data_IF_429655645777
#
_entry.id   IF_429655645777
#
_cell.length_a   1.000
_cell.length_b   1.000
_cell.length_c   1.000
_cell.angle_alpha   90.00
_cell.angle_beta   90.00
_cell.angle_gamma   90.00
#
_symmetry.space_group_name_H-M   'P 1'
#
loop_
_entity.id
_entity.type
_entity.pdbx_description
1 polymer ?
#
# COMPACT_ATOMS: atom_id res chain seq x y z
N UNK A 1 -40.18 74.41 62.15
CA UNK A 1 -41.53 74.41 61.90
C UNK A 1 -42.16 73.71 60.67
N UNK A 2 -42.93 72.15 60.59
CA UNK A 2 -43.39 72.21 61.97
C UNK A 2 -43.83 70.53 61.84
N UNK A 3 -44.28 69.55 62.84
CA UNK A 3 -44.58 68.43 63.06
C UNK A 3 -45.81 67.86 61.91
N UNK A 4 -45.72 66.28 61.74
CA UNK A 4 -46.26 65.24 62.64
C UNK A 4 -45.56 63.98 62.22
N UNK A 5 -45.83 62.95 63.01
CA UNK A 5 -46.14 62.40 63.86
C UNK A 5 -46.32 60.73 63.81
N UNK A 6 -46.40 60.07 64.90
CA UNK A 6 -45.90 58.60 65.05
C UNK A 6 -46.87 57.95 64.78
N UNK A 7 -46.30 56.08 64.42
CA UNK A 7 -47.21 55.15 64.58
C UNK A 7 -48.90 54.81 64.44
N UNK A 8 -48.83 53.78 63.56
CA UNK A 8 -49.59 52.52 64.19
C UNK A 8 -49.90 51.38 62.83
N UNK A 9 -49.75 50.21 63.64
CA UNK A 9 -50.00 49.05 63.48
C UNK A 9 -50.75 48.75 62.16
N UNK A 10 -51.25 47.47 61.55
CA UNK A 10 -51.72 46.06 61.77
C UNK A 10 -52.84 46.00 59.99
N UNK A 11 -51.57 44.57 59.84
CA UNK A 11 -52.72 43.81 59.30
C UNK A 11 -53.31 43.22 57.58
N UNK A 12 -52.72 42.43 56.66
CA UNK A 12 -53.68 41.21 56.12
C UNK A 12 -53.46 41.03 54.72
N UNK A 13 -53.18 39.43 54.23
CA UNK A 13 -53.59 39.57 52.78
C UNK A 13 -52.99 39.96 51.47
N UNK A 14 -51.76 39.28 50.85
CA UNK A 14 -51.86 38.38 50.11
C UNK A 14 -52.95 38.63 48.48
N UNK A 15 -51.41 38.86 47.54
CA UNK A 15 -51.61 37.97 46.31
C UNK A 15 -50.35 38.57 45.37
N UNK A 16 -50.15 37.73 44.63
CA UNK A 16 -49.77 37.46 42.97
C UNK A 16 -48.66 38.37 42.22
N UNK A 17 -47.27 38.07 42.88
CA UNK A 17 -46.50 38.57 41.63
C UNK A 17 -46.03 37.68 40.55
N UNK A 18 -46.86 38.56 39.01
CA UNK A 18 -46.28 37.88 37.67
C UNK A 18 -44.80 38.02 38.00
N UNK A 19 -44.31 36.75 37.53
CA UNK A 19 -42.80 37.16 36.69
C UNK A 19 -42.55 37.99 35.52
N UNK A 20 -41.64 38.47 35.56
CA UNK A 20 -41.67 39.75 35.02
C UNK A 20 -39.62 39.12 34.36
N UNK A 21 -39.71 38.89 33.00
CA UNK A 21 -38.74 38.98 32.31
C UNK A 21 -37.29 37.83 32.41
N UNK A 22 -37.76 36.78 31.68
CA UNK A 22 -36.56 35.72 31.80
C UNK A 22 -35.33 36.41 30.43
N UNK A 23 -34.50 36.13 30.63
CA UNK A 23 -32.85 36.30 29.49
C UNK A 23 -33.29 35.58 28.07
N UNK A 24 -33.22 35.70 27.22
CA UNK A 24 -33.71 34.72 26.13
C UNK A 24 -32.21 33.98 26.18
N UNK A 25 -32.72 32.82 26.56
CA UNK A 25 -31.79 31.58 26.77
C UNK A 25 -30.93 31.67 25.15
N UNK A 26 -29.66 31.22 25.20
CA UNK A 26 -28.43 31.06 23.93
C UNK A 26 -29.19 30.01 23.41
N UNK A 27 -29.15 29.51 21.97
CA UNK A 27 -29.97 28.85 20.95
C UNK A 27 -28.99 27.33 21.69
N UNK A 28 -29.38 26.28 22.20
CA UNK A 28 -29.09 24.91 22.39
C UNK A 28 -27.91 25.26 21.02
N UNK A 29 -26.61 24.65 21.26
CA UNK A 29 -25.50 24.93 20.44
C UNK A 29 -26.24 23.46 19.76
N UNK A 30 -26.40 23.87 18.25
CA UNK A 30 -26.63 22.88 16.87
C UNK A 30 -25.31 21.90 16.90
N UNK A 31 -25.82 20.68 16.81
CA UNK A 31 -24.46 19.58 16.89
C UNK A 31 -23.23 20.39 15.90
N UNK A 32 -21.68 20.45 16.97
CA UNK A 32 -20.99 20.55 16.37
C UNK A 32 -20.54 19.88 15.15
N UNK A 33 -19.95 20.41 13.92
CA UNK A 33 -20.04 19.52 12.78
C UNK A 33 -19.11 18.64 13.01
N UNK A 34 -19.50 17.76 12.14
CA UNK A 34 -18.39 16.69 12.66
C UNK A 34 -17.37 16.75 12.11
N UNK A 35 -16.00 16.31 12.79
CA UNK A 35 -14.96 16.25 12.39
C UNK A 35 -15.09 15.83 11.12
N UNK A 36 -14.42 16.84 10.22
CA UNK A 36 -13.78 16.51 8.51
C UNK A 36 -13.01 15.33 8.62
N UNK A 37 -14.08 14.09 8.23
CA UNK A 37 -13.29 13.13 7.29
C UNK A 37 -11.86 13.23 6.92
N UNK A 38 -10.27 12.67 7.71
CA UNK A 38 -8.70 12.89 6.64
C UNK A 38 -9.46 11.37 5.52
N UNK A 39 -8.69 12.04 4.73
CA UNK A 39 -8.71 10.62 3.32
C UNK A 39 -7.19 10.94 3.18
N UNK A 40 -7.03 9.59 2.48
CA UNK A 40 -5.80 9.30 2.32
C UNK A 40 -5.64 8.55 0.45
N UNK A 41 -5.30 8.54 -0.22
CA UNK A 41 -5.13 7.71 -1.79
C UNK A 41 -3.94 6.66 -1.63
N UNK A 42 -4.55 5.07 -1.79
CA UNK A 42 -3.76 4.25 -1.63
C UNK A 42 -3.58 3.56 -3.51
N UNK A 43 -2.22 3.70 -4.05
CA UNK A 43 -1.86 3.54 -5.68
C UNK A 43 -0.61 2.57 -5.25
N UNK A 44 -0.50 1.19 -6.03
CA UNK A 44 0.20 0.18 -5.93
C UNK A 44 0.43 -0.70 -7.12
N UNK A 45 1.79 -1.20 -7.57
CA UNK A 45 2.21 -2.17 -8.50
C UNK A 45 1.27 -1.29 -10.12
N UNK A 46 1.66 -0.08 -10.63
CA UNK A 46 2.02 0.33 -11.43
C UNK A 46 2.33 -0.13 -12.78
N UNK A 47 3.28 -0.80 -13.16
CA UNK A 47 4.02 -1.67 -13.73
C UNK A 47 4.03 -1.28 -15.28
N UNK A 48 4.91 0.05 -15.27
CA UNK A 48 4.19 0.86 -16.95
C UNK A 48 5.29 -0.39 -17.70
N UNK A 49 4.99 -0.55 -18.25
CA UNK A 49 5.62 -0.90 -19.73
C UNK A 49 5.82 -0.03 -20.64
N UNK A 50 6.97 0.47 -21.04
CA UNK A 50 7.31 1.51 -21.80
C UNK A 50 6.88 1.27 -23.67
N UNK A 51 6.91 -0.23 -23.81
CA UNK A 51 6.76 -0.58 -25.29
C UNK A 51 5.65 -0.74 -25.53
N UNK A 52 4.68 -0.59 -24.65
CA UNK A 52 3.09 -0.71 -25.12
C UNK A 52 2.99 -0.24 -26.62
N UNK A 53 2.77 -0.14 -27.44
CA UNK A 53 2.02 0.13 -28.86
C UNK A 53 0.73 -0.58 -29.42
N UNK A 54 0.20 -0.22 -30.27
CA UNK A 54 -0.73 -0.95 -31.00
C UNK A 54 -0.22 -1.32 -32.00
N UNK A 55 -0.28 -2.59 -32.59
CA UNK A 55 -0.11 -2.95 -33.68
C UNK A 55 -0.72 -4.23 -34.16
N UNK A 56 -0.49 -4.68 -35.44
CA UNK A 56 -1.64 -6.06 -36.18
C UNK A 56 -0.36 -7.38 -35.82
N UNK A 57 1.10 -7.78 -35.48
CA UNK A 57 1.69 -8.48 -34.66
C UNK A 57 1.10 -8.12 -33.25
N UNK A 58 0.21 -9.12 -32.94
CA UNK A 58 -0.11 -9.03 -31.15
C UNK A 58 1.21 -9.61 -30.55
N UNK A 59 1.81 -10.12 -30.98
CA UNK A 59 3.35 -10.92 -30.21
C UNK A 59 4.17 -9.43 -29.63
N UNK A 60 4.24 -8.46 -30.53
CA UNK A 60 5.00 -6.93 -30.43
C UNK A 60 4.10 -6.02 -29.94
N UNK A 61 3.14 -6.32 -29.04
CA UNK A 61 2.58 -5.06 -28.55
C UNK A 61 3.07 -5.08 -27.57
N UNK A 62 3.20 -5.12 -26.44
CA UNK A 62 3.95 -5.45 -25.12
C UNK A 62 5.30 -6.48 -24.86
N UNK A 63 6.31 -5.58 -24.27
CA UNK A 63 7.86 -6.69 -23.78
C UNK A 63 7.05 -6.93 -22.58
N UNK A 64 6.19 -7.20 -21.85
CA UNK A 64 5.54 -7.96 -20.68
C UNK A 64 4.65 -8.82 -20.97
N UNK A 65 4.11 -9.33 -21.99
CA UNK A 65 3.67 -10.70 -22.68
C UNK A 65 4.87 -11.49 -23.10
N UNK A 66 5.87 -10.82 -23.52
CA UNK A 66 7.19 -12.37 -23.71
C UNK A 66 7.11 -12.88 -24.71
N UNK A 67 6.12 -12.54 -25.84
CA UNK A 67 5.93 -12.53 -27.36
C UNK A 67 4.74 -13.47 -27.20
N UNK A 68 3.93 -13.78 -26.02
CA UNK A 68 2.62 -14.10 -26.44
C UNK A 68 1.99 -12.93 -27.04
N UNK A 69 0.91 -13.44 -27.86
CA UNK A 69 -0.10 -13.13 -28.29
C UNK A 69 -0.76 -11.65 -27.44
N UNK A 70 -0.86 -10.44 -27.54
CA UNK A 70 -1.80 -9.85 -26.68
C UNK A 70 -3.19 -9.98 -27.12
N UNK A 71 -4.19 -10.16 -26.03
CA UNK A 71 -5.57 -10.45 -26.24
C UNK A 71 -6.44 -9.89 -27.02
N UNK A 72 -6.52 -8.87 -26.68
CA UNK A 72 -7.68 -8.24 -27.64
C UNK A 72 -6.78 -6.51 -26.95
N UNK A 73 -5.70 -5.81 -27.32
CA UNK A 73 -4.98 -4.64 -27.12
C UNK A 73 -5.82 -3.70 -27.34
N UNK A 74 -5.95 -2.90 -26.85
CA UNK A 74 -6.41 -1.54 -26.65
C UNK A 74 -5.79 0.24 -25.99
N UNK A 75 -6.24 1.27 -26.16
CA UNK A 75 -5.36 2.30 -25.88
C UNK A 75 -5.38 2.76 -24.09
N UNK A 76 -5.51 1.59 -23.69
CA UNK A 76 -6.08 1.50 -22.04
C UNK A 76 -5.06 -0.15 -21.25
N UNK A 77 -4.90 -0.72 -22.49
CA UNK A 77 -3.97 -2.01 -22.26
C UNK A 77 -4.32 -3.30 -22.69
N UNK A 78 -3.57 -4.54 -22.24
CA UNK A 78 -4.20 -5.49 -22.39
C UNK A 78 -3.65 -6.43 -21.12
N UNK A 79 -5.16 -7.67 -20.79
CA UNK A 79 -4.61 -8.62 -20.05
C UNK A 79 -3.48 -9.60 -19.89
N UNK A 80 -2.61 -9.41 -21.19
CA UNK A 80 -1.28 -9.90 -21.34
C UNK A 80 -0.29 -8.65 -21.40
N UNK A 81 -0.46 -7.75 -21.04
CA UNK A 81 0.17 -6.46 -20.71
C UNK A 81 0.33 -6.21 -19.34
N UNK A 82 1.68 -5.76 -19.25
CA UNK A 82 1.77 -4.64 -18.08
C UNK A 82 1.34 -3.08 -18.33
N UNK A 83 1.18 -2.22 -17.72
CA UNK A 83 0.56 -1.00 -18.00
C UNK A 83 1.08 -0.01 -19.25
N UNK A 84 -0.04 0.51 -20.37
CA UNK A 84 0.71 1.25 -20.90
C UNK A 84 0.58 3.07 -20.13
N UNK A 85 1.70 3.83 -20.07
CA UNK A 85 1.63 5.24 -19.35
C UNK A 85 0.42 5.67 -19.33
N UNK A 86 -0.57 5.34 -20.81
CA UNK A 86 -1.88 6.18 -20.77
C UNK A 86 -2.72 5.66 -19.64
N UNK A 87 -2.81 4.39 -19.10
CA UNK A 87 -3.29 3.69 -18.09
C UNK A 87 -3.16 4.43 -16.78
N UNK A 88 -2.00 4.68 -16.85
CA UNK A 88 -1.08 5.29 -15.61
C UNK A 88 -1.38 6.37 -15.41
N UNK A 89 -1.51 7.41 -16.08
CA UNK A 89 -1.92 8.83 -16.31
C UNK A 89 -3.57 8.77 -16.15
N UNK A 90 -4.30 8.20 -16.78
CA UNK A 90 -6.18 8.21 -16.29
C UNK A 90 -6.49 8.04 -15.66
N UNK A 91 -5.39 6.59 -14.29
CA UNK A 91 -5.44 6.46 -12.61
C UNK A 91 -5.31 7.86 -11.94
N UNK A 92 -4.30 8.55 -12.35
CA UNK A 92 -3.62 9.77 -11.53
C UNK A 92 -4.98 10.78 -12.38
N UNK A 93 -5.03 10.94 -13.55
CA UNK A 93 -6.07 11.95 -13.61
C UNK A 93 -7.38 12.22 -12.92
N UNK A 94 -7.72 10.58 -13.17
CA UNK A 94 -8.61 10.11 -11.90
C UNK A 94 -8.72 10.63 -10.57
N UNK A 95 -7.60 10.33 -9.74
CA UNK A 95 -7.36 10.92 -8.52
C UNK A 95 -7.90 12.19 -8.27
N UNK A 96 -6.83 12.99 -9.24
CA UNK A 96 -6.84 14.65 -9.45
C UNK A 96 -8.47 15.36 -9.64
N UNK A 97 -9.24 14.24 -10.34
CA UNK A 97 -10.24 15.13 -10.37
C UNK A 97 -11.41 14.87 -9.89
N UNK A 98 -11.49 13.98 -9.06
CA UNK A 98 -12.23 12.70 -8.29
C UNK A 98 -13.15 13.70 -7.47
N UNK A 99 -12.44 14.96 -7.16
CA UNK A 99 -13.64 15.71 -6.27
C UNK A 99 -13.16 15.50 -4.95
N UNK A 100 -12.36 14.31 -4.32
CA UNK A 100 -11.56 13.80 -3.11
C UNK A 100 -10.52 14.58 -2.36
N UNK A 101 -10.99 14.97 -1.12
CA UNK A 101 -9.91 16.26 -0.84
C UNK A 101 -8.78 15.20 0.21
N UNK A 102 -7.53 14.70 -0.47
CA UNK A 102 -6.71 13.92 -0.07
C UNK A 102 -5.47 14.17 1.16
N UNK A 103 -5.30 14.14 1.96
CA UNK A 103 -4.18 14.79 3.20
C UNK A 103 -3.05 14.52 2.89
N UNK A 104 -2.97 12.96 2.20
CA UNK A 104 -1.71 12.52 1.86
C UNK A 104 -1.81 11.15 0.43
N UNK A 105 -0.79 10.30 -0.27
CA UNK A 105 -0.69 9.43 -0.86
C UNK A 105 0.13 8.36 -0.15
N UNK A 106 -0.39 7.18 -0.09
CA UNK A 106 0.99 6.00 -0.03
C UNK A 106 1.03 5.30 -1.28
N UNK A 107 1.96 4.96 -1.67
CA UNK A 107 2.44 4.53 -3.09
C UNK A 107 3.02 3.02 -2.67
N UNK A 108 3.22 1.81 -2.97
CA UNK A 108 3.42 0.96 -2.53
C UNK A 108 4.17 -0.28 -3.34
N UNK A 109 5.08 0.69 -3.91
CA UNK A 109 5.99 -0.01 -5.41
C UNK A 109 5.79 -0.27 -6.47
N UNK A 110 6.62 -1.24 -7.13
CA UNK A 110 6.40 -2.08 -8.46
C UNK A 110 6.14 -0.94 -9.62
N UNK A 111 7.30 -0.47 -10.27
CA UNK A 111 7.23 0.79 -11.31
C UNK A 111 7.42 -0.03 -12.19
N UNK A 112 8.73 -0.70 -12.75
CA UNK A 112 9.28 -1.44 -14.00
C UNK A 112 8.10 -2.75 -14.06
N UNK A 113 8.56 -3.58 -15.42
CA UNK A 113 7.48 -3.97 -16.28
C UNK A 113 8.21 -5.42 -15.69
N UNK A 114 7.44 -6.54 -16.08
CA UNK A 114 7.86 -8.16 -15.72
C UNK A 114 7.87 -8.23 -17.18
N UNK A 115 9.71 -8.03 -17.63
CA UNK A 115 10.42 -8.42 -18.25
C UNK A 115 11.27 -9.30 -17.82
N UNK A 116 11.80 -10.10 -18.76
CA UNK A 116 13.08 -11.38 -18.74
C UNK A 116 14.32 -9.86 -18.64
N UNK A 117 15.17 -10.25 -17.56
CA UNK A 117 15.84 -9.69 -16.34
C UNK A 117 17.45 -9.27 -17.25
N UNK A 118 17.41 -9.72 -18.80
CA UNK A 118 17.93 -9.35 -19.69
C UNK A 118 17.60 -7.98 -20.51
N UNK A 119 16.75 -7.69 -20.49
CA UNK A 119 16.04 -6.77 -21.00
C UNK A 119 15.19 -5.84 -19.88
N UNK A 120 16.00 -5.37 -19.29
CA UNK A 120 16.25 -4.15 -17.82
C UNK A 120 17.54 -4.10 -17.62
N UNK A 121 18.09 -3.07 -16.92
CA UNK A 121 19.20 -2.57 -16.38
C UNK A 121 18.75 -1.84 -15.03
N UNK A 122 19.73 -1.33 -14.37
CA UNK A 122 19.71 -0.30 -13.07
C UNK A 122 19.23 0.29 -13.61
N UNK A 123 19.83 1.65 -14.55
CA UNK A 123 19.27 2.61 -14.83
C UNK A 123 18.17 2.64 -15.62
N UNK A 124 17.59 1.44 -16.77
CA UNK A 124 16.32 1.40 -17.19
C UNK A 124 15.20 1.79 -15.89
N UNK A 125 15.71 1.15 -14.11
CA UNK A 125 14.63 0.80 -13.34
C UNK A 125 14.60 2.09 -12.76
N UNK A 126 15.67 2.70 -12.60
CA UNK A 126 15.73 4.13 -11.79
C UNK A 126 14.98 5.12 -12.44
N UNK A 127 14.93 5.20 -14.35
CA UNK A 127 14.45 5.88 -15.32
C UNK A 127 12.98 5.02 -15.03
N UNK A 128 12.29 4.25 -15.38
CA UNK A 128 11.04 3.96 -14.94
C UNK A 128 10.30 4.62 -13.66
N UNK A 129 11.31 4.35 -12.41
CA UNK A 129 10.57 4.99 -10.66
C UNK A 129 11.05 6.56 -11.45
N UNK A 130 11.85 7.21 -11.72
CA UNK A 130 11.62 8.70 -11.90
C UNK A 130 10.43 8.76 -12.88
N UNK A 131 10.20 8.03 -13.94
CA UNK A 131 9.07 8.95 -14.63
C UNK A 131 8.10 8.75 -13.65
N UNK A 132 7.23 7.75 -13.00
CA UNK A 132 6.40 7.83 -11.90
C UNK A 132 6.66 8.66 -10.86
N UNK A 133 7.72 8.88 -10.57
CA UNK A 133 7.40 10.00 -9.21
C UNK A 133 7.33 11.41 -9.74
N UNK A 134 8.15 11.68 -10.94
CA UNK A 134 8.04 13.34 -11.87
C UNK A 134 6.42 13.16 -12.25
N UNK A 135 5.88 11.76 -12.81
CA UNK A 135 4.18 12.24 -13.16
C UNK A 135 3.62 12.31 -11.98
N UNK A 136 3.86 11.91 -11.16
CA UNK A 136 2.50 12.18 -9.46
C UNK A 136 2.82 13.38 -9.07
N UNK A 137 4.60 13.88 -8.66
CA UNK A 137 5.12 15.07 -8.54
C UNK A 137 4.47 16.83 -9.58
N UNK A 138 4.32 15.99 -10.76
CA UNK A 138 3.63 16.84 -11.77
C UNK A 138 1.78 17.00 -11.43
N UNK A 139 1.22 16.36 -11.35
CA UNK A 139 0.10 16.15 -10.97
C UNK A 139 -0.39 16.60 -9.91
N UNK A 140 0.30 16.32 -8.24
CA UNK A 140 0.08 16.40 -7.20
C UNK A 140 1.07 17.53 -6.46
N UNK A 141 1.54 18.49 -6.92
CA UNK A 141 2.54 19.23 -6.70
C UNK A 141 2.91 19.89 -5.06
N UNK A 142 1.41 19.49 -4.42
CA UNK A 142 1.17 20.11 -3.08
C UNK A 142 1.06 18.56 -2.05
N UNK A 143 0.41 17.47 -2.60
CA UNK A 143 0.10 16.32 -1.95
C UNK A 143 1.56 15.49 -1.05
N UNK A 144 1.73 15.06 0.54
CA UNK A 144 2.95 14.03 0.32
C UNK A 144 2.49 13.10 0.64
N UNK A 145 3.63 12.23 -0.25
CA UNK A 145 3.46 10.93 -1.09
C UNK A 145 4.62 9.93 0.08
N UNK A 146 4.35 9.24 0.21
CA UNK A 146 5.21 7.76 1.54
C UNK A 146 5.00 6.53 0.12
N UNK A 147 5.89 6.67 -0.53
CA UNK A 147 6.24 5.72 -1.01
C UNK A 147 7.42 4.53 -0.11
N UNK A 148 6.80 3.52 -1.28
CA UNK A 148 7.74 1.89 -0.44
C UNK A 148 8.08 1.22 -1.89
N UNK A 149 9.29 0.91 -1.96
CA UNK A 149 9.76 -0.04 -2.82
C UNK A 149 9.30 -1.55 -3.17
N UNK A 150 8.70 -2.05 -4.55
CA UNK A 150 8.33 -3.21 -4.72
C UNK A 150 9.91 -3.96 -5.09
N UNK A 151 9.40 -5.34 -5.28
CA UNK A 151 10.23 -6.24 -5.60
C UNK A 151 10.90 -6.17 -7.04
N UNK A 152 10.11 -5.54 -7.91
CA UNK A 152 10.51 -4.94 -9.19
C UNK A 152 10.94 -4.02 -9.49
N UNK A 153 11.02 -3.00 -8.72
CA UNK A 153 12.20 -1.79 -8.15
C UNK A 153 13.15 -1.76 -8.00
N UNK A 154 13.89 -2.86 -8.66
CA UNK A 154 15.09 -3.45 -8.15
C UNK A 154 16.31 -4.16 -9.41
N UNK A 155 17.11 -4.16 -10.17
CA UNK A 155 17.87 -4.78 -11.02
C UNK A 155 18.84 -5.33 -10.49
N UNK A 156 19.22 -6.43 -10.74
CA UNK A 156 18.09 -7.69 -11.25
C UNK A 156 16.79 -8.13 -9.87
N UNK A 157 15.58 -7.94 -10.69
CA UNK A 157 14.13 -8.06 -9.65
C UNK A 157 14.22 -9.44 -9.33
N UNK A 158 14.72 -10.70 -9.92
CA UNK A 158 15.03 -11.91 -9.19
C UNK A 158 16.49 -13.30 -10.02
N UNK A 159 16.68 -13.91 -9.37
CA UNK A 159 18.10 -14.56 -9.89
C UNK A 159 17.56 -15.13 -10.73
N UNK A 160 18.18 -15.13 -11.91
CA UNK A 160 18.57 -16.01 -13.09
C UNK A 160 19.42 -17.01 -12.52
N UNK A 161 18.68 -18.30 -12.19
CA UNK A 161 19.19 -19.22 -12.26
C UNK A 161 19.66 -19.67 -13.78
N UNK A 162 20.92 -19.65 -13.52
CA UNK A 162 21.66 -19.98 -15.04
C UNK A 162 22.55 -21.22 -14.38
N UNK A 163 21.96 -22.46 -15.07
CA UNK A 163 22.58 -23.55 -14.21
C UNK A 163 23.89 -24.10 -16.04
N UNK A 164 25.33 -22.93 -15.00
CA UNK A 164 25.81 -23.59 -16.16
C UNK A 164 26.50 -24.91 -15.85
N UNK A 165 26.40 -26.33 -16.56
CA UNK A 165 27.31 -27.21 -16.32
C UNK A 165 28.36 -27.03 -17.29
N UNK A 166 29.78 -27.24 -16.55
CA UNK A 166 31.02 -27.02 -16.91
C UNK A 166 31.51 -28.58 -16.58
N UNK A 167 31.89 -29.37 -18.20
CA UNK A 167 32.81 -30.36 -18.21
C UNK A 167 34.07 -30.46 -18.16
N UNK A 168 34.41 -31.07 -16.74
CA UNK A 168 35.77 -30.73 -16.36
C UNK A 168 36.75 -32.55 -16.81
N UNK A 169 37.58 -32.29 -17.80
CA UNK A 169 38.14 -33.60 -18.07
C UNK A 169 39.23 -33.68 -17.01
N UNK A 170 39.48 -34.67 -16.56
CA UNK A 170 40.76 -35.12 -15.48
C UNK A 170 41.47 -36.36 -15.89
N UNK A 171 42.74 -36.08 -16.21
CA UNK A 171 43.69 -37.16 -16.61
C UNK A 171 44.19 -38.00 -15.43
N UNK A 172 43.81 -39.17 -15.18
CA UNK A 172 43.99 -40.30 -14.20
C UNK A 172 45.07 -41.50 -14.56
N UNK A 173 44.99 -41.31 -16.50
CA UNK A 173 46.19 -42.26 -17.17
C UNK A 173 46.86 -41.42 -18.17
N UNK A 174 47.94 -41.64 -18.88
CA UNK A 174 48.11 -40.96 -20.26
C UNK A 174 47.03 -41.46 -21.18
N UNK A 175 46.21 -42.24 -21.16
CA UNK A 175 44.88 -42.01 -22.29
C UNK A 175 43.66 -42.31 -21.84
N UNK A 176 43.44 -42.03 -20.24
CA UNK A 176 42.13 -41.84 -19.72
C UNK A 176 41.95 -40.86 -18.81
N UNK A 177 40.76 -39.96 -19.65
CA UNK A 177 40.14 -39.18 -18.32
C UNK A 177 38.93 -39.51 -17.71
N UNK A 178 38.73 -38.91 -16.42
CA UNK A 178 37.47 -39.03 -15.85
C UNK A 178 37.09 -37.73 -16.05
N UNK A 179 35.55 -38.07 -16.84
CA UNK A 179 34.33 -36.82 -17.21
C UNK A 179 33.83 -36.23 -15.69
N UNK A 180 33.77 -35.25 -15.43
CA UNK A 180 33.01 -35.21 -14.16
C UNK A 180 32.13 -33.91 -14.74
N UNK A 181 31.06 -33.44 -14.46
CA UNK A 181 30.34 -32.64 -14.26
C UNK A 181 30.18 -31.84 -13.42
N UNK A 182 30.29 -30.62 -13.11
CA UNK A 182 30.21 -29.53 -12.15
C UNK A 182 29.40 -28.53 -12.98
N UNK A 183 28.28 -28.49 -11.74
CA UNK A 183 27.16 -27.61 -11.90
C UNK A 183 27.63 -26.47 -11.32
N UNK A 184 28.12 -24.96 -11.80
CA UNK A 184 27.98 -23.97 -11.12
C UNK A 184 26.97 -23.35 -11.66
N UNK A 185 25.75 -23.02 -10.14
CA UNK A 185 24.72 -21.43 -10.08
C UNK A 185 25.15 -20.56 -10.73
N UNK A 186 25.70 -19.50 -11.68
CA UNK A 186 26.03 -18.42 -11.57
C UNK A 186 24.63 -17.53 -11.79
N UNK A 187 24.54 -16.92 -10.35
CA UNK A 187 23.47 -15.88 -9.63
C UNK A 187 24.15 -14.90 -10.21
N UNK A 188 23.57 -14.13 -10.86
CA UNK A 188 23.28 -12.44 -11.83
C UNK A 188 23.23 -11.69 -10.65
N UNK A 189 24.40 -11.34 -10.16
CA UNK A 189 24.31 -10.54 -8.73
C UNK A 189 23.44 -9.24 -8.55
N UNK A 190 22.88 -8.66 -7.47
CA UNK A 190 22.36 -8.15 -6.86
C UNK A 190 20.39 -7.77 -6.92
N UNK A 191 19.78 -9.05 -6.24
CA UNK A 191 18.66 -8.08 -5.69
C UNK A 191 18.78 -7.02 -4.61
N UNK A 192 17.85 -7.13 -4.31
CA UNK A 192 17.20 -5.66 -3.10
C UNK A 192 18.44 -5.60 -2.22
N UNK A 193 19.53 -5.01 -1.93
CA UNK A 193 20.78 -5.53 -0.69
C UNK A 193 20.08 -5.50 0.54
N UNK A 194 21.31 -5.59 1.55
CA UNK A 194 20.98 -4.91 2.95
C UNK A 194 21.68 -4.00 3.52
N UNK A 195 22.51 -3.46 2.34
CA UNK A 195 23.06 -2.25 2.28
C UNK A 195 22.45 -0.99 1.30
N UNK A 196 23.31 0.41 1.03
CA UNK A 196 23.64 0.90 -0.19
C UNK A 196 23.80 1.05 -1.38
N UNK A 197 22.51 1.36 -2.19
CA UNK A 197 22.84 0.44 -3.57
C UNK A 197 22.58 1.91 -4.35
N UNK A 198 22.97 1.92 -5.67
CA UNK A 198 22.77 2.83 -6.84
C UNK A 198 20.86 3.39 -6.75
N UNK A 199 20.48 1.74 -6.78
CA UNK A 199 18.93 2.56 -6.85
C UNK A 199 18.27 3.20 -5.26
N UNK A 200 18.83 2.59 -4.06
CA UNK A 200 18.38 3.35 -2.97
C UNK A 200 19.29 4.78 -3.29
N UNK A 201 20.07 4.91 -3.27
CA UNK A 201 20.53 5.98 -3.52
C UNK A 201 19.29 7.24 -4.36
N UNK A 202 19.24 6.62 -5.62
CA UNK A 202 18.63 7.27 -6.56
C UNK A 202 17.21 7.68 -6.25
N UNK A 203 16.35 6.78 -5.11
CA UNK A 203 14.90 6.67 -5.04
C UNK A 203 14.89 8.04 -3.90
N UNK A 204 16.03 7.96 -2.91
CA UNK A 204 16.46 9.02 -1.92
C UNK A 204 16.56 10.87 -2.55
N UNK A 205 17.17 10.25 -3.60
CA UNK A 205 16.97 12.25 -4.03
C UNK A 205 15.87 12.13 -5.00
N UNK A 206 15.00 10.73 -5.42
CA UNK A 206 13.86 11.51 -6.33
C UNK A 206 12.88 11.83 -5.27
N UNK A 207 12.58 11.13 -4.06
CA UNK A 207 11.55 11.52 -3.05
C UNK A 207 11.76 12.58 -2.21
N UNK A 208 13.31 12.86 -1.91
CA UNK A 208 13.73 14.20 -1.18
C UNK A 208 12.18 14.90 -1.40
N UNK A 209 11.57 15.39 -2.06
CA UNK A 209 10.40 16.35 -1.71
C UNK A 209 9.31 16.09 -0.77
N UNK A 210 9.19 14.84 -0.05
CA UNK A 210 8.20 14.39 0.29
C UNK A 210 8.73 14.04 2.21
N UNK A 211 9.98 13.86 2.12
CA UNK A 211 10.72 13.01 3.22
C UNK A 211 11.87 14.29 3.60
N UNK A 212 12.09 13.69 4.81
CA UNK A 212 13.17 14.68 5.50
C UNK A 212 13.92 14.21 5.72
N UNK A 213 15.16 14.68 5.84
CA UNK A 213 16.85 14.31 5.97
C UNK A 213 17.16 12.52 6.63
N UNK A 214 16.06 12.35 7.99
CA UNK A 214 16.50 11.00 8.48
C UNK A 214 15.98 10.05 8.08
N UNK A 215 14.80 10.76 6.95
CA UNK A 215 14.09 9.62 6.65
C UNK A 215 15.07 9.37 5.01
N UNK A 216 15.66 10.30 4.53
CA UNK A 216 16.17 10.00 3.53
C UNK A 216 17.46 9.18 3.95
N UNK A 217 18.15 9.46 4.86
CA UNK A 217 19.17 8.79 5.60
C UNK A 217 19.08 7.29 5.52
N UNK A 218 17.76 6.74 6.39
CA UNK A 218 17.38 5.41 6.48
C UNK A 218 17.25 4.76 4.83
N UNK A 219 16.64 4.88 4.28
CA UNK A 219 16.05 4.81 2.84
C UNK A 219 17.23 4.72 2.04
N UNK A 220 18.48 5.59 2.09
CA UNK A 220 20.09 5.45 1.26
C UNK A 220 20.18 4.01 1.83
N UNK A 221 20.04 3.74 3.06
CA UNK A 221 21.18 2.89 3.54
C UNK A 221 20.16 1.01 3.59
N UNK A 222 18.92 1.27 3.48
CA UNK A 222 18.12 -0.23 3.39
C UNK A 222 17.00 0.00 2.55
N UNK A 223 16.61 0.93 2.07
CA UNK A 223 15.11 0.88 1.05
C UNK A 223 13.87 1.30 2.14
N UNK A 224 14.16 1.59 3.60
CA UNK A 224 13.30 1.42 4.72
C UNK A 224 13.17 2.95 5.31
N UNK A 225 11.97 3.62 5.68
CA UNK A 225 12.06 4.53 6.58
C UNK A 225 10.78 5.29 6.94
N UNK A 226 11.03 5.46 8.12
CA UNK A 226 9.76 6.48 9.06
C UNK A 226 9.49 8.09 8.16
N UNK A 227 8.36 8.72 8.19
CA UNK A 227 7.96 10.30 8.19
C UNK A 227 6.91 10.48 8.82
N UNK A 228 6.85 11.37 9.81
CA UNK A 228 5.49 11.98 10.52
C UNK A 228 4.82 12.52 9.05
N UNK A 229 3.78 12.73 9.12
CA UNK A 229 2.61 13.21 8.07
C UNK A 229 2.65 15.02 8.67
N UNK A 230 2.76 15.30 7.49
CA UNK A 230 3.01 17.01 7.43
C UNK A 230 1.80 18.09 8.12
N UNK A 231 0.96 17.08 7.54
CA UNK A 231 -0.44 17.70 8.01
C UNK A 231 -1.15 17.43 9.36
N UNK A 232 -0.41 15.80 10.11
CA UNK A 232 -0.68 15.82 11.71
C UNK A 232 0.65 15.44 12.29
N UNK A 233 1.69 16.12 13.17
CA UNK A 233 2.65 15.62 13.84
C UNK A 233 2.30 14.37 14.78
N UNK A 234 1.49 14.20 15.10
CA UNK A 234 0.90 13.02 16.06
C UNK A 234 0.70 11.98 15.03
N UNK A 235 0.95 11.82 13.92
CA UNK A 235 0.67 10.53 12.76
C UNK A 235 1.84 9.83 12.16
N UNK A 236 2.35 9.21 12.03
CA UNK A 236 3.64 8.46 11.30
C UNK A 236 3.51 7.56 10.59
N UNK A 237 3.95 7.48 9.18
CA UNK A 237 4.02 6.74 8.49
C UNK A 237 5.59 5.75 8.90
N UNK A 238 5.29 4.53 8.78
CA UNK A 238 6.43 3.58 8.83
C UNK A 238 6.50 3.05 7.01
N UNK A 239 7.75 3.26 6.21
CA UNK A 239 7.69 2.51 5.14
C UNK A 239 8.60 1.06 5.02
N UNK A 240 7.87 0.13 4.94
CA UNK A 240 9.13 -0.93 4.81
C UNK A 240 9.73 -1.68 3.54
N UNK A 241 10.94 -2.00 4.18
CA UNK A 241 11.38 -2.65 2.49
C UNK A 241 11.29 -4.22 2.99
N UNK A 242 9.99 -4.54 2.89
CA UNK A 242 9.60 -6.26 2.72
C UNK A 242 10.20 -7.50 1.78
N UNK A 243 10.88 -6.46 0.65
CA UNK A 243 11.42 -7.35 -0.23
C UNK A 243 12.76 -8.36 0.44
N UNK A 244 13.07 -7.63 1.34
CA UNK A 244 14.11 -8.12 2.42
C UNK A 244 14.36 -9.49 2.63
N UNK A 245 12.72 -9.98 2.60
CA UNK A 245 11.91 -10.83 3.35
C UNK A 245 11.45 -11.76 2.53
N UNK A 246 11.57 -11.50 0.90
CA UNK A 246 10.47 -11.84 -0.28
C UNK A 246 11.54 -13.23 0.04
N UNK A 247 10.70 -14.62 -0.47
CA UNK A 247 11.49 -16.05 -0.86
C UNK A 247 12.27 -15.83 -2.11
N UNK A 248 12.36 -14.94 -2.98
CA UNK A 248 13.43 -14.65 -4.02
C UNK A 248 14.45 -14.21 -4.05
N UNK A 249 15.12 -13.64 -2.67
CA UNK A 249 15.30 -12.31 -2.50
C UNK A 249 16.69 -13.14 -1.70
N UNK A 250 17.97 -13.61 -2.80
CA UNK A 250 18.75 -15.00 -2.27
C UNK A 250 20.08 -13.81 -1.24
N UNK A 251 19.95 -12.47 -1.26
CA UNK A 251 21.31 -11.42 -1.00
C UNK A 251 20.92 -11.25 0.57
N UNK A 252 19.36 -11.77 1.03
CA UNK A 252 19.26 -12.40 2.27
C UNK A 252 19.14 -13.13 2.90
N UNK A 253 19.38 -14.64 1.89
CA UNK A 253 19.28 -15.98 3.05
C UNK A 253 20.29 -15.81 4.40
N UNK A 254 20.12 -16.70 5.06
CA UNK A 254 20.49 -16.91 6.48
C UNK A 254 20.85 -15.59 7.19
N UNK A 255 20.12 -14.48 6.89
CA UNK A 255 20.22 -13.36 8.16
C UNK A 255 19.01 -13.12 8.72
N UNK A 256 19.41 -13.14 9.78
CA UNK A 256 18.35 -12.86 11.07
C UNK A 256 17.72 -11.32 11.19
N UNK A 257 18.68 -10.95 10.32
CA UNK A 257 17.81 -9.34 10.39
C UNK A 257 18.63 -8.77 9.34
N UNK A 258 17.83 -8.71 8.38
CA UNK A 258 18.56 -7.77 7.17
C UNK A 258 18.23 -6.58 6.99
N UNK A 259 19.83 -5.72 7.29
CA UNK A 259 19.65 -4.45 7.34
C UNK A 259 18.86 -3.80 8.46
N UNK A 260 19.25 -4.75 9.52
CA UNK A 260 18.94 -4.12 10.89
C UNK A 260 17.28 -3.92 10.95
N UNK A 261 16.45 -3.91 10.07
CA UNK A 261 15.02 -3.53 9.88
C UNK A 261 14.28 -3.88 10.96
N UNK A 262 14.57 -4.85 11.48
CA UNK A 262 13.15 -5.70 12.82
C UNK A 262 14.11 -4.93 13.65
N UNK A 263 15.54 -4.58 14.74
CA UNK A 263 15.82 -3.67 15.31
C UNK A 263 15.23 -2.14 15.13
N UNK A 264 15.40 -1.58 13.61
CA UNK A 264 15.25 -0.22 13.75
C UNK A 264 13.44 -0.51 13.80
N UNK A 265 12.37 -0.95 13.28
CA UNK A 265 11.62 -1.08 13.54
C UNK A 265 10.76 -1.24 14.70
N UNK A 266 11.31 -2.37 15.87
CA UNK A 266 11.01 -2.00 17.26
C UNK A 266 11.40 -0.97 17.64
N UNK A 267 12.67 -0.16 17.46
CA UNK A 267 12.97 0.74 18.05
C UNK A 267 11.88 2.48 17.45
N UNK A 268 11.74 2.27 16.26
CA UNK A 268 10.54 3.47 15.90
C UNK A 268 9.63 3.54 16.08
N UNK A 269 8.73 1.95 16.53
CA UNK A 269 7.77 1.52 17.31
C UNK A 269 7.47 2.11 18.50
N UNK A 270 8.33 2.08 19.50
CA UNK A 270 8.64 2.08 20.80
C UNK A 270 8.70 3.81 21.41
N UNK A 271 9.61 4.03 20.34
CA UNK A 271 9.30 5.87 20.41
C UNK A 271 8.67 6.20 19.87
N UNK A 272 7.64 6.26 19.02
CA UNK A 272 6.59 6.11 18.36
C UNK A 272 5.22 6.18 19.81
N UNK A 273 5.35 5.31 20.11
CA UNK A 273 4.55 4.87 21.76
C UNK A 273 4.88 6.11 22.77
N UNK A 274 5.89 6.30 23.23
CA UNK A 274 6.64 6.89 24.17
C UNK A 274 6.12 8.80 23.77
N UNK A 275 6.12 8.94 22.33
CA UNK A 275 5.60 9.94 21.97
C UNK A 275 4.29 10.16 21.61
N UNK A 276 3.46 8.95 22.21
CA UNK A 276 1.86 8.88 21.90
C UNK A 276 1.42 9.04 20.34
N UNK A 277 2.42 8.97 19.59
CA UNK A 277 2.11 8.85 18.37
C UNK A 277 1.01 7.58 17.62
N UNK A 278 0.40 7.56 16.48
CA UNK A 278 -0.18 6.48 15.58
C UNK A 278 0.57 6.24 14.55
N UNK A 279 0.56 4.99 14.50
CA UNK A 279 1.60 4.89 13.17
C UNK A 279 0.06 3.87 12.22
N UNK A 280 0.51 4.47 10.79
CA UNK A 280 0.65 3.08 10.13
C UNK A 280 1.78 2.68 9.39
N UNK A 281 1.64 0.92 8.86
CA UNK A 281 3.00 0.51 8.08
C UNK A 281 2.10 0.55 6.68
N UNK A 282 3.10 0.70 5.71
CA UNK A 282 3.18 0.49 4.31
C UNK A 282 4.27 -0.14 4.33
N UNK A 283 3.80 -1.50 2.76
CA UNK A 283 5.52 -1.89 2.70
C UNK A 283 4.75 -2.44 1.23
N UNK A 284 6.02 -3.14 0.16
CA UNK A 284 4.96 -3.62 -0.82
C UNK A 284 4.55 -5.34 -0.70
N UNK A 285 5.52 -6.15 -0.27
CA UNK A 285 5.28 -7.62 -0.33
C UNK A 285 4.22 -7.62 1.08
N UNK A 286 3.16 -8.44 1.26
CA UNK A 286 2.33 -8.26 2.82
C UNK A 286 3.08 -9.30 3.30
N UNK A 287 2.75 -9.36 4.65
CA UNK A 287 2.78 -10.68 5.64
C UNK A 287 1.71 -11.64 5.74
N UNK A 288 1.55 -13.02 6.28
CA UNK A 288 0.49 -13.82 5.49
C UNK A 288 0.58 -15.03 5.16
N UNK A 289 -0.51 -15.26 4.70
CA UNK A 289 -0.95 -16.49 3.37
C UNK A 289 -1.11 -16.16 1.95
N UNK A 290 -0.37 -16.29 1.43
CA UNK A 290 -0.97 -16.09 -0.18
C UNK A 290 -2.46 -16.95 -0.21
N UNK A 291 -3.68 -15.92 -0.92
CA UNK A 291 -4.78 -16.65 -0.55
C UNK A 291 -5.20 -17.60 -1.66
N UNK A 292 -4.28 -17.41 -2.96
CA UNK A 292 -4.68 -18.22 -3.84
C UNK A 292 -3.59 -19.55 -3.73
N UNK A 293 -2.90 -19.85 -2.57
CA UNK A 293 -2.21 -21.30 -2.57
C UNK A 293 -2.21 -21.68 -0.57
N UNK A 294 -2.30 -22.57 -0.83
CA UNK A 294 -2.22 -23.26 0.66
C UNK A 294 -1.21 -23.46 0.95
N UNK A 295 -0.53 -22.95 2.47
CA UNK A 295 0.29 -23.06 3.15
C UNK A 295 1.82 -22.49 2.77
N UNK A 296 1.62 -21.40 1.44
CA UNK A 296 2.87 -20.36 1.52
C UNK A 296 2.55 -19.19 1.87
N UNK A 297 3.04 -18.30 2.75
CA UNK A 297 3.20 -17.26 2.73
C UNK A 297 4.08 -16.54 1.94
N UNK A 298 3.59 -15.21 2.08
CA UNK A 298 4.04 -14.22 0.57
C UNK A 298 5.80 -13.51 1.04
N UNK A 299 5.98 -13.71 2.21
CA UNK A 299 7.51 -14.00 2.42
C UNK A 299 7.81 -15.13 2.88
N UNK A 300 9.15 -15.29 3.67
CA UNK A 300 9.87 -16.69 4.50
C UNK A 300 9.14 -16.80 5.83
N UNK A 301 9.32 -17.83 5.64
CA UNK A 301 7.93 -17.89 7.40
C UNK A 301 9.02 -17.41 8.86
N UNK A 302 10.52 -17.52 8.43
CA UNK A 302 10.85 -17.04 9.70
C UNK A 302 10.36 -15.37 9.71
N UNK A 303 10.32 -14.97 8.67
CA UNK A 303 10.45 -13.20 8.82
C UNK A 303 8.84 -12.88 8.87
N UNK A 304 8.18 -13.30 8.50
CA UNK A 304 7.06 -13.57 8.44
C UNK A 304 6.65 -13.26 10.63
N UNK A 305 7.15 -14.27 11.14
CA UNK A 305 6.32 -15.35 12.20
C UNK A 305 7.23 -13.64 13.39
N UNK A 306 8.41 -13.38 12.61
CA UNK A 306 9.15 -12.17 13.73
C UNK A 306 8.26 -10.90 13.25
N UNK A 307 8.01 -10.51 12.02
CA UNK A 307 6.93 -9.45 11.78
C UNK A 307 5.34 -9.12 12.35
N UNK A 308 4.96 -10.22 12.33
CA UNK A 308 4.04 -10.86 13.18
C UNK A 308 4.16 -10.42 14.56
N UNK A 309 4.63 -10.60 15.19
CA UNK A 309 4.92 -10.64 16.61
C UNK A 309 5.57 -9.24 17.20
N UNK A 310 6.29 -8.51 16.17
CA UNK A 310 6.43 -7.20 16.23
C UNK A 310 5.03 -6.44 16.36
N UNK A 311 4.20 -6.69 15.37
CA UNK A 311 2.86 -6.01 15.24
C UNK A 311 1.99 -6.68 16.38
N UNK A 312 2.18 -7.94 16.87
CA UNK A 312 1.27 -7.72 18.34
C UNK A 312 1.31 -6.99 19.28
N UNK A 313 2.98 -7.29 19.50
CA UNK A 313 3.61 -6.12 20.98
C UNK A 313 3.27 -4.44 20.39
N UNK A 314 3.29 -4.30 19.41
CA UNK A 314 2.83 -2.93 19.03
C UNK A 314 1.63 -2.23 18.52
N UNK A 315 0.52 -3.39 18.43
CA UNK A 315 -0.70 -3.11 17.89
C UNK A 315 -2.10 -2.12 18.68
N UNK A 316 -1.17 -1.66 19.61
CA UNK A 316 -2.04 -0.73 20.03
C UNK A 316 -1.66 1.06 19.48
N UNK A 317 -0.44 1.01 18.56
CA UNK A 317 -0.46 2.12 18.02
C UNK A 317 -0.64 2.23 17.14
N UNK A 318 0.03 0.76 16.43
CA UNK A 318 -0.22 0.51 15.05
C UNK A 318 -1.94 0.44 14.90
N UNK A 319 -2.03 1.87 13.78
CA UNK A 319 -3.71 2.24 13.23
C UNK A 319 -4.02 1.34 12.25
N UNK A 320 -3.23 0.80 10.84
CA UNK A 320 -3.34 -0.32 10.01
C UNK A 320 -1.90 -0.25 9.50
N UNK A 321 -2.65 -1.13 8.41
CA UNK A 321 -1.13 -1.70 7.41
C UNK A 321 -1.54 -1.84 6.16
N UNK A 322 -0.89 -1.30 4.88
CA UNK A 322 -0.49 -1.24 3.45
C UNK A 322 -0.23 -2.26 2.89
N UNK A 323 -0.15 -2.55 1.94
CA UNK A 323 0.73 -3.67 1.60
C UNK A 323 -0.29 -3.90 -0.21
N UNK A 324 0.87 -3.74 -1.68
CA UNK A 324 0.53 -4.27 -2.79
C UNK A 324 0.83 -5.69 -3.21
N UNK A 325 1.50 -5.36 -4.11
CA UNK A 325 2.39 -7.05 -4.98
C UNK A 325 1.34 -8.22 -5.50
N UNK A 326 0.68 -8.04 -4.66
CA UNK A 326 -0.66 -9.24 -4.97
C UNK A 326 -1.37 -9.05 -5.89
N UNK A 327 -1.27 -7.95 -6.37
CA UNK A 327 -2.25 -7.57 -7.53
C UNK A 327 -3.83 -7.60 -7.25
N UNK A 328 -3.76 -7.83 -6.24
CA UNK A 328 -5.70 -8.87 -5.46
C UNK A 328 -6.24 -7.77 -4.03
N UNK A 329 -7.25 -7.47 -4.69
CA UNK A 329 -8.03 -6.49 -3.25
C UNK A 329 -7.91 -7.84 -2.21
N UNK A 330 -7.72 -8.20 -1.00
CA UNK A 330 -7.72 -8.83 -0.05
C UNK A 330 -7.33 -7.78 1.51
N UNK A 331 -8.32 -8.43 2.42
CA UNK A 331 -8.16 -8.19 3.71
C UNK A 331 -7.64 -9.33 5.04
N UNK A 332 -6.79 -8.81 5.54
CA UNK A 332 -6.42 -9.80 6.79
C UNK A 332 -6.22 -8.73 8.13
N UNK A 333 -6.94 -10.20 9.27
CA UNK A 333 -6.60 -9.28 10.29
C UNK A 333 -5.59 -10.23 11.05
N UNK A 334 -4.97 -9.01 12.09
CA UNK A 334 -3.90 -9.62 13.07
C UNK A 334 -4.78 -10.01 14.05
N UNK A 335 -4.65 -11.38 14.51
CA UNK A 335 -5.24 -11.51 16.17
C UNK A 335 -3.67 -11.59 17.20
N UNK A 336 -4.18 -11.23 18.11
CA UNK A 336 -3.75 -11.76 19.86
C UNK A 336 -3.21 -13.35 19.51
N UNK A 337 -2.47 -14.20 20.54
CA UNK A 337 -2.40 -14.75 20.86
C UNK A 337 -3.48 -16.06 21.42
N UNK A 338 -4.57 -14.79 21.93
CA UNK A 338 -5.96 -15.68 22.45
C UNK A 338 -7.02 -15.23 21.26
N UNK A 339 -6.57 -15.12 20.03
CA UNK A 339 -7.71 -15.10 19.24
C UNK A 339 -8.65 -13.94 19.34
N UNK A 340 -7.93 -12.36 19.37
CA UNK A 340 -8.61 -11.76 19.89
C UNK A 340 -8.33 -11.00 18.66
N UNK A 341 -8.83 -9.65 17.66
CA UNK A 341 -8.85 -9.26 16.43
C UNK A 341 -7.81 -8.10 17.22
N UNK A 342 -6.76 -7.78 16.82
CA UNK A 342 -6.43 -6.47 17.11
C UNK A 342 -5.61 -5.49 15.97
N UNK A 343 -5.33 -6.16 14.72
CA UNK A 343 -4.86 -4.83 13.54
C UNK A 343 -6.29 -5.64 12.60
N UNK A 344 -5.70 -4.77 11.51
CA UNK A 344 -6.53 -4.71 10.43
C UNK A 344 -5.68 -4.48 8.75
N UNK A 345 -5.41 -5.54 8.15
CA UNK A 345 -4.43 -4.90 7.37
C UNK A 345 -5.29 -5.24 5.80
N UNK A 346 -4.57 -4.05 5.22
CA UNK A 346 -5.21 -3.72 3.27
C UNK A 346 -4.56 -4.21 2.52
N UNK A 347 -4.50 -4.84 1.57
CA UNK A 347 -3.75 -5.56 0.34
C UNK A 347 -5.04 -5.10 -0.96
N UNK A 348 -4.14 -3.68 -1.64
CA UNK A 348 -4.44 -3.20 -2.53
C UNK A 348 -4.29 -3.67 -4.03
N UNK A 349 -5.74 -4.17 -5.10
CA UNK A 349 -5.51 -4.32 -6.64
C UNK A 349 -4.45 -3.47 -7.31
N UNK A 350 -3.67 -4.54 -8.26
CA UNK A 350 -2.83 -3.24 -8.66
C UNK A 350 -3.49 -2.16 -10.42
N UNK A 351 -2.82 -1.55 -10.59
CA UNK A 351 -2.92 -0.38 -11.85
C UNK A 351 -2.93 -1.53 -13.12
N UNK A 352 -1.49 -2.16 -12.87
CA UNK A 352 -1.39 -3.33 -14.02
C UNK A 352 -2.76 -3.95 -14.08
N UNK A 353 -3.12 -4.56 -15.54
CA UNK A 353 -4.05 -5.98 -15.61
C UNK A 353 -3.38 -7.13 -16.11
N UNK A 354 -2.14 -7.14 -15.85
CA UNK A 354 -1.57 -8.24 -16.24
C UNK A 354 -1.41 -9.43 -15.62
N UNK A 355 -1.46 -10.64 -16.41
CA UNK A 355 -1.30 -12.18 -16.11
C UNK A 355 -0.88 -12.92 -17.08
N UNK A 356 0.16 -13.93 -16.63
CA UNK A 356 0.05 -14.92 -17.63
C UNK A 356 -0.56 -15.80 -18.18
N UNK A 357 -0.73 -16.32 -19.39
CA UNK A 357 -1.06 -16.73 -20.36
C UNK A 357 -1.75 -18.47 -19.72
N UNK A 358 -1.28 -18.51 -19.06
CA UNK A 358 -2.08 -19.86 -17.59
C UNK A 358 -2.81 -19.48 -16.59
N UNK A 359 -2.88 -18.22 -16.61
CA UNK A 359 -3.98 -17.73 -15.55
C UNK A 359 -5.17 -17.46 -16.17
N UNK A 360 -6.51 -17.59 -15.49
CA UNK A 360 -7.55 -17.99 -16.00
C UNK A 360 -8.22 -16.50 -15.35
N UNK A 361 -8.14 -15.77 -14.90
CA UNK A 361 -7.93 -14.25 -13.52
C UNK A 361 -7.15 -13.34 -14.01
N UNK A 362 -7.87 -12.16 -13.88
CA UNK A 362 -7.04 -11.04 -13.59
C UNK A 362 -7.87 -9.75 -13.01
N UNK A 363 -7.12 -8.72 -12.62
CA UNK A 363 -7.86 -8.22 -12.18
C UNK A 363 -8.07 -6.74 -13.23
N UNK A 364 -9.36 -6.15 -12.94
CA UNK A 364 -9.34 -4.31 -13.39
C UNK A 364 -7.89 -3.70 -12.97
N UNK A 365 -7.73 -2.85 -13.41
CA UNK A 365 -6.81 -1.57 -13.09
C UNK A 365 -7.57 -0.76 -11.89
N UNK A 366 -7.25 -0.75 -10.74
CA UNK A 366 -7.53 -0.26 -9.62
C UNK A 366 -7.02 0.90 -8.66
N UNK A 367 -7.79 1.58 -7.71
CA UNK A 367 -7.07 3.13 -6.94
C UNK A 367 -8.16 3.08 -5.85
N UNK A 368 -7.61 3.24 -4.49
CA UNK A 368 -8.19 3.84 -3.01
C UNK A 368 -7.93 4.42 -2.67
N UNK A 369 -9.66 4.94 -2.18
CA UNK A 369 -9.17 5.86 -0.95
C UNK A 369 -9.66 5.50 0.55
N UNK A 370 -8.81 5.91 0.89
CA UNK A 370 -9.50 5.66 2.79
C UNK A 370 -9.51 6.86 3.54
N UNK A 371 -10.48 6.57 4.55
CA UNK A 371 -10.95 7.07 5.11
C UNK A 371 -11.00 7.04 6.33
N UNK A 372 -10.30 8.12 7.17
CA UNK A 372 -10.09 7.72 8.54
C UNK A 372 -10.28 8.98 10.06
N UNK A 373 -10.34 8.63 11.14
CA UNK A 373 -10.92 9.92 11.35
C UNK A 373 -9.33 10.43 12.38
N UNK A 374 -9.36 12.38 12.03
CA UNK A 374 -8.65 13.14 12.14
C UNK A 374 -7.43 12.67 13.51
N UNK A 375 -8.69 12.72 15.21
CA UNK A 375 -8.23 12.69 16.21
C UNK A 375 -7.54 11.18 16.38
N UNK A 376 -7.22 10.05 15.99
CA UNK A 376 -7.05 8.87 16.81
C UNK A 376 -6.57 8.26 15.47
N UNK A 377 -6.68 8.63 14.17
CA UNK A 377 -6.39 7.93 12.91
C UNK A 377 -6.85 6.68 13.11
N UNK A 378 -8.12 6.18 13.36
CA UNK A 378 -8.92 4.98 12.90
C UNK A 378 -9.38 5.28 11.82
N UNK A 379 -9.26 3.48 11.28
CA UNK A 379 -9.55 3.53 9.89
C UNK A 379 -11.38 3.32 9.88
N UNK A 380 -12.00 4.04 8.99
CA UNK A 380 -13.35 4.70 9.29
C UNK A 380 -13.71 3.84 7.55
N UNK A 381 -13.19 3.86 6.70
CA UNK A 381 -13.91 3.19 5.50
C UNK A 381 -12.64 3.27 4.03
N UNK A 382 -13.24 2.50 3.14
CA UNK A 382 -12.27 2.12 1.92
C UNK A 382 -13.69 2.49 0.85
N UNK A 383 -12.73 3.29 0.05
CA UNK A 383 -13.83 3.50 -1.46
C UNK A 383 -12.58 2.59 -2.57
N UNK A 384 -13.31 1.73 -2.98
CA UNK A 384 -12.45 1.04 -4.47
C UNK A 384 -12.76 1.34 -5.40
N UNK A 385 -11.92 1.97 -5.88
CA UNK A 385 -12.26 2.39 -7.58
C UNK A 385 -11.16 1.80 -8.65
N UNK A 386 -12.28 1.44 -9.80
CA UNK A 386 -11.63 1.13 -10.47
C UNK A 386 -11.94 1.08 -12.50
N UNK A 387 -11.12 0.97 -13.56
CA UNK A 387 -11.56 0.50 -14.61
C UNK A 387 -11.88 -0.21 -15.30
N UNK A 388 -13.28 -0.52 -15.88
CA UNK A 388 -13.55 -1.80 -16.63
C UNK A 388 -12.64 -1.62 -18.22
N UNK A 389 -11.95 -2.30 -17.54
CA UNK A 389 -10.39 -2.51 -19.39
C UNK A 389 -11.36 -2.63 -20.17
N UNK A 390 -11.94 -3.37 -20.66
CA UNK A 390 -13.11 -3.66 -21.62
C UNK A 390 -13.64 -2.80 -22.39
N UNK A 391 -14.42 -2.30 -21.53
CA UNK A 391 -15.53 -0.75 -21.73
C UNK A 391 -14.66 0.18 -21.96
N UNK A 392 -13.34 0.42 -21.36
CA UNK A 392 -12.54 1.55 -21.66
C UNK A 392 -11.81 1.19 -22.86
N UNK A 393 -11.24 0.43 -23.24
CA UNK A 393 -10.24 0.00 -24.64
C UNK A 393 -11.72 -0.26 -25.84
N UNK A 394 -13.43 -0.56 -25.73
CA UNK A 394 -14.14 -0.64 -26.38
C UNK A 394 -14.26 0.83 -26.89
N UNK A 395 -14.65 1.54 -25.84
CA UNK A 395 -14.92 2.88 -25.93
C UNK A 395 -14.02 3.81 -26.38
N UNK A 396 -12.34 3.75 -26.51
CA UNK A 396 -11.23 4.54 -26.06
C UNK A 396 -11.89 5.66 -25.57
N UNK A 397 -12.10 5.78 -24.04
CA UNK A 397 -12.53 6.67 -22.79
C UNK A 397 -12.34 5.89 -21.68
N UNK A 398 -11.59 6.53 -20.72
CA UNK A 398 -11.32 5.99 -19.26
C UNK A 398 -12.35 6.20 -18.84
N UNK A 399 -13.08 5.59 -18.12
CA UNK A 399 -14.42 5.88 -17.28
C UNK A 399 -14.40 4.92 -16.33
N UNK A 400 -13.51 5.65 -14.88
CA UNK A 400 -13.10 4.92 -13.31
C UNK A 400 -14.68 5.59 -12.89
N UNK A 401 -14.91 4.00 -12.03
CA UNK A 401 -15.99 4.18 -10.90
C UNK A 401 -15.34 3.63 -9.64
N UNK A 402 -16.56 3.81 -8.76
CA UNK A 402 -16.96 3.12 -7.51
C UNK A 402 -16.90 1.75 -7.84
N UNK A 403 -16.08 0.63 -7.32
CA UNK A 403 -16.56 -0.65 -7.39
C UNK A 403 -17.45 -1.01 -6.22
N UNK A 404 -17.26 -0.11 -4.72
CA UNK A 404 -17.57 -0.41 -3.57
C UNK A 404 -17.04 0.10 -2.52
N UNK A 405 -17.69 0.76 -1.61
CA UNK A 405 -17.73 1.37 -0.67
C UNK A 405 -17.62 0.32 0.57
N UNK A 406 -16.50 0.22 1.59
CA UNK A 406 -16.44 -1.22 2.51
C UNK A 406 -17.28 -1.30 3.44
N UNK A 407 -17.59 -0.70 4.05
CA UNK A 407 -18.74 -0.55 5.24
C UNK A 407 -20.07 -1.14 4.51
N UNK A 408 -20.35 -0.37 3.53
CA UNK A 408 -21.55 -0.63 2.97
C UNK A 408 -21.60 -1.87 2.10
N UNK A 409 -20.74 -2.83 1.44
CA UNK A 409 -20.23 -3.94 1.03
C UNK A 409 -20.65 -4.92 1.73
N UNK A 410 -20.19 -4.80 3.41
CA UNK A 410 -19.88 -5.81 4.36
C UNK A 410 -21.04 -5.60 5.32
N UNK A 411 -21.79 -4.34 5.16
CA UNK A 411 -22.28 -4.06 6.23
C UNK A 411 -22.11 -4.13 7.84
N UNK A 412 -20.92 -3.24 7.38
CA UNK A 412 -20.10 -3.00 9.22
C UNK A 412 -20.04 -1.38 9.33
N UNK A 413 -20.04 -1.09 10.80
CA UNK A 413 -20.09 -0.74 10.73
C UNK A 413 -18.57 0.98 10.76
N UNK A 414 -17.15 -0.08 10.68
CA UNK A 414 -15.73 0.56 10.27
C UNK A 414 -15.33 -0.40 10.52
N UNK A 415 -14.01 -0.22 9.99
CA UNK A 415 -12.83 -1.50 9.57
C UNK A 415 -11.82 -1.33 10.76
N UNK A 416 -12.40 -1.19 12.06
CA UNK A 416 -11.76 -1.53 13.15
C UNK A 416 -11.85 -3.40 13.45
N UNK A 417 -10.82 -3.97 13.74
CA UNK A 417 -11.00 -4.92 14.73
C UNK A 417 -11.59 -5.71 15.50
N UNK A 418 -12.86 -5.82 15.45
CA UNK A 418 -13.59 -5.99 16.04
C UNK A 418 -14.41 -7.35 15.95
N UNK A 419 -14.46 -8.26 16.63
CA UNK A 419 -15.33 -9.74 16.96
C UNK A 419 -16.48 -10.30 16.50
N UNK A 420 -17.16 -8.78 16.53
CA UNK A 420 -18.96 -8.74 15.70
C UNK A 420 -19.24 -7.77 14.56
N UNK A 421 -17.47 -7.43 13.66
CA UNK A 421 -17.72 -6.55 12.81
C UNK A 421 -16.84 -6.89 11.55
N UNK A 422 -15.61 -6.17 11.48
CA UNK A 422 -14.52 -6.46 10.45
C UNK A 422 -14.24 -7.88 10.71
N UNK A 423 -14.13 -8.82 11.45
CA UNK A 423 -13.32 -9.73 11.66
C UNK A 423 -14.87 -11.07 10.89
N UNK A 424 -15.89 -10.68 11.30
CA UNK A 424 -16.91 -11.13 10.87
C UNK A 424 -17.00 -11.72 9.58
N UNK A 425 -16.97 -10.14 8.26
CA UNK A 425 -16.51 -10.34 7.00
C UNK A 425 -15.47 -11.07 6.70
N UNK A 426 -14.59 -10.83 7.52
CA UNK A 426 -13.31 -12.12 6.70
C UNK A 426 -13.25 -13.67 7.53
N UNK A 427 -14.76 -14.00 8.12
CA UNK A 427 -14.67 -15.45 8.56
C UNK A 427 -16.33 -16.12 7.97
N UNK A 428 -16.62 -15.59 7.37
CA UNK A 428 -17.11 -16.18 6.02
C UNK A 428 -16.74 -17.54 5.45
N UNK A 429 -17.12 -18.63 5.69
CA UNK A 429 -15.79 -19.89 4.57
C UNK A 429 -16.02 -19.24 2.99
N UNK A 430 -16.71 -18.77 2.71
CA UNK A 430 -16.15 -17.57 1.52
C UNK A 430 -15.27 -16.81 1.40
N UNK A 431 -14.49 -17.22 1.02
CA UNK A 431 -13.46 -15.83 0.75
C UNK A 431 -13.99 -14.13 0.48
N UNK A 432 -13.34 -13.40 0.92
CA UNK A 432 -14.13 -12.09 0.47
C UNK A 432 -12.38 -11.97 -0.26
N UNK A 433 -12.38 -12.20 -1.30
CA UNK A 433 -12.48 -11.76 -2.40
C UNK A 433 -13.12 -10.81 -2.54
N UNK A 434 -13.30 -9.32 -2.90
CA UNK A 434 -14.33 -8.55 -3.20
C UNK A 434 -15.41 -9.74 -3.82
N UNK A 435 -16.94 -9.67 -3.65
CA UNK A 435 -17.99 -10.30 -4.50
C UNK A 435 -18.18 -9.42 -5.79
N UNK A 436 -17.34 -7.88 -5.54
CA UNK A 436 -17.54 -6.94 -7.02
C UNK A 436 -16.00 -6.96 -7.12
N UNK A 437 -14.90 -7.78 -7.05
CA UNK A 437 -13.57 -8.37 -7.96
C UNK A 437 -14.38 -8.12 -9.52
N UNK A 438 -13.77 -7.26 -10.08
CA UNK A 438 -14.42 -7.90 -11.50
C UNK A 438 -13.25 -8.30 -12.58
N UNK A 439 -13.24 -9.74 -12.19
CA UNK A 439 -11.72 -10.23 -12.65
C UNK A 439 -12.47 -10.14 -14.48
N UNK A 440 -11.36 -9.74 -15.01
CA UNK A 440 -10.92 -9.71 -16.35
C UNK A 440 -10.84 -11.21 -17.15
N UNK A 441 -11.46 -11.72 -17.46
CA UNK A 441 -11.41 -13.03 -18.39
C UNK A 441 -10.49 -12.99 -19.60
#
# INVERSE_FOLDING_TARGET
>A
MARLGALVCCLLAAWHCRPGLGLPLAPAGGPSPSPAVGQFWHVTDLHLDPTYHITDDHTKVCASSKGASASNPGPFGDVLCDSPYHLILSAFDFIKNSGQEASFMIWTGDSPPHVPVRELSTDTVINVIANMTTTVQSLFPNLQVFPALGNHDYWPQMPNIVVTAQVIFTLIHPHIFRVSLVDYIVCGQDQLPVFTSKVYNAVASLWKPWLDEEAISTLRKGGFYSQKVSTNLNFRIISLNTNLYYGPNIVTLNKTDPANQFEWLENTLNISQQNKEKVYIIAHVPVGYLPYSRSITAMREYYNEKLIDIFRKYSNIIAGQFYGHTHRDSIMVLSDKKGNPINSLFVAPAVTPVKSVLEKQTNNPGVRLFQYDPRDYKLLDVLQYYLNLTDANLKGKSNWKLEYTLTQAYDIEDLQPKKNGFSQATASPTWVASPWSNYVC
#
